data_IF_522924340086
#
_entry.id   IF_522924340086
#
_cell.length_a   1.000
_cell.length_b   1.000
_cell.length_c   1.000
_cell.angle_alpha   90.00
_cell.angle_beta   90.00
_cell.angle_gamma   90.00
#
_symmetry.space_group_name_H-M   'P 1'
#
loop_
_entity.id
_entity.type
_entity.pdbx_description
1 polymer ?
#
# COMPACT_ATOMS: atom_id res chain seq x y z
N UNK A 1 9.01 25.60 -8.50
CA UNK A 1 9.14 27.32 -7.69
C UNK A 1 7.32 26.81 -7.16
N UNK A 2 7.00 27.92 -8.53
CA UNK A 2 5.25 28.58 -8.39
C UNK A 2 4.36 27.35 -7.83
N UNK A 3 4.60 26.13 -8.18
CA UNK A 3 3.61 25.20 -7.38
C UNK A 3 3.40 25.00 -5.41
N UNK A 4 5.11 25.29 -5.13
CA UNK A 4 5.19 25.03 -3.54
C UNK A 4 4.89 26.65 -2.76
N UNK A 5 4.98 26.99 -3.95
CA UNK A 5 4.76 28.77 -3.30
C UNK A 5 3.29 28.93 -3.22
N UNK A 6 2.73 28.93 -4.46
CA UNK A 6 0.96 28.86 -4.30
C UNK A 6 0.22 27.18 -2.92
N UNK A 7 1.15 26.35 -2.77
CA UNK A 7 0.31 25.79 -2.00
C UNK A 7 0.79 26.09 -0.87
N UNK A 8 1.69 26.72 -0.52
CA UNK A 8 2.12 27.56 0.94
C UNK A 8 1.04 28.48 1.13
N UNK A 9 1.21 29.37 0.22
CA UNK A 9 -0.04 30.33 -0.08
C UNK A 9 -1.50 30.19 0.75
N UNK A 10 -2.02 29.16 -0.07
CA UNK A 10 -3.48 29.10 0.03
C UNK A 10 -3.46 27.85 1.05
N UNK A 11 -2.37 26.59 1.88
CA UNK A 11 -2.23 26.11 3.15
C UNK A 11 -2.34 27.55 4.83
N UNK A 12 -2.05 28.37 4.18
CA UNK A 12 -1.96 29.46 5.17
C UNK A 12 -3.13 30.33 4.92
N UNK A 13 -4.03 30.68 3.88
CA UNK A 13 -5.25 31.27 3.91
C UNK A 13 -6.57 30.61 4.11
N UNK A 14 -6.55 28.79 4.04
CA UNK A 14 -7.42 27.96 4.13
C UNK A 14 -7.54 27.68 5.67
N UNK A 15 -6.10 27.27 6.38
CA UNK A 15 -6.16 26.96 7.66
C UNK A 15 -6.26 28.27 8.46
N UNK A 16 -7.21 28.64 9.48
CA UNK A 16 -6.84 29.24 10.41
C UNK A 16 -6.04 29.47 11.38
N UNK A 17 -5.25 28.53 11.90
CA UNK A 17 -4.95 27.73 13.13
C UNK A 17 -3.59 28.33 12.92
N UNK A 18 -3.05 28.91 11.58
CA UNK A 18 -2.03 29.57 11.06
C UNK A 18 -1.73 30.53 10.87
N UNK A 19 -2.80 31.47 11.31
CA UNK A 19 -2.58 32.88 10.96
C UNK A 19 -1.86 33.59 11.98
N UNK A 20 -1.92 33.55 12.94
CA UNK A 20 -1.56 34.17 14.01
C UNK A 20 0.32 33.56 14.41
N UNK A 21 0.83 32.24 13.49
CA UNK A 21 2.20 31.92 13.71
C UNK A 21 2.40 30.57 13.15
N UNK A 22 2.57 31.10 11.38
CA UNK A 22 2.39 30.55 10.34
C UNK A 22 3.37 28.95 11.02
N UNK A 23 4.22 29.63 10.95
CA UNK A 23 5.90 28.35 11.61
C UNK A 23 5.58 27.51 12.37
N UNK A 24 5.43 27.92 13.08
CA UNK A 24 5.13 27.75 14.68
C UNK A 24 4.25 26.65 14.67
N UNK A 25 3.03 27.14 14.58
CA UNK A 25 1.52 26.16 14.80
C UNK A 25 1.59 25.71 13.71
N UNK A 26 2.21 25.27 12.42
CA UNK A 26 2.34 23.98 11.43
C UNK A 26 2.91 23.38 12.06
N UNK A 27 4.78 23.90 12.90
CA UNK A 27 5.21 22.59 13.42
C UNK A 27 4.49 22.08 14.95
N UNK A 28 3.97 22.82 15.65
CA UNK A 28 2.81 22.47 16.62
C UNK A 28 2.16 21.02 16.33
N UNK A 29 1.52 21.56 15.26
CA UNK A 29 0.28 20.59 14.33
C UNK A 29 0.92 19.34 13.89
N UNK A 30 2.15 19.85 13.07
CA UNK A 30 2.85 18.32 13.00
C UNK A 30 3.15 17.43 13.94
N UNK A 31 4.47 17.91 14.84
CA UNK A 31 4.61 17.51 16.00
C UNK A 31 3.61 16.91 17.04
N UNK A 32 2.54 17.59 17.07
CA UNK A 32 1.02 16.81 17.79
C UNK A 32 0.23 15.33 17.36
N UNK A 33 0.71 15.94 15.81
CA UNK A 33 0.12 14.75 15.02
C UNK A 33 1.09 13.71 14.80
N UNK A 34 1.97 13.60 15.32
CA UNK A 34 3.32 12.35 15.21
C UNK A 34 3.34 12.09 16.46
N UNK A 35 3.19 12.63 17.15
CA UNK A 35 3.27 12.15 19.18
C UNK A 35 1.62 11.92 19.55
N UNK A 36 0.82 12.19 18.95
CA UNK A 36 -0.70 11.87 19.42
C UNK A 36 -1.00 9.86 19.43
N UNK A 37 -0.98 9.73 20.84
CA UNK A 37 -1.05 8.29 20.99
C UNK A 37 -2.83 8.78 21.35
N UNK A 38 -3.67 8.29 20.44
CA UNK A 38 -5.20 7.68 20.96
C UNK A 38 -5.20 6.72 21.89
N UNK A 39 -5.43 7.07 23.19
CA UNK A 39 -5.72 5.73 23.85
C UNK A 39 -7.39 5.53 23.20
N UNK A 40 -7.47 4.53 22.55
CA UNK A 40 -8.87 4.16 22.08
C UNK A 40 -8.62 2.54 22.68
N UNK A 41 -10.06 2.09 22.71
CA UNK A 41 -10.66 0.75 23.07
C UNK A 41 -10.96 0.12 21.56
N UNK A 42 -10.44 -1.12 21.22
CA UNK A 42 -11.24 -1.56 19.59
C UNK A 42 -10.97 -2.73 19.96
N UNK A 43 -12.04 -3.29 19.19
CA UNK A 43 -12.39 -5.11 18.82
C UNK A 43 -11.49 -5.42 17.84
N UNK A 44 -10.44 -6.40 18.42
CA UNK A 44 -9.91 -7.22 17.23
C UNK A 44 -9.93 -8.47 17.76
N UNK A 45 -10.59 -10.05 17.40
CA UNK A 45 -10.30 -10.80 17.07
C UNK A 45 -10.96 -10.88 18.55
N UNK A 46 -12.29 -11.11 18.71
CA UNK A 46 -12.78 -11.21 20.00
C UNK A 46 -12.39 -10.46 20.87
N UNK A 47 -11.36 -9.55 20.73
CA UNK A 47 -10.94 -9.18 22.31
C UNK A 47 -11.09 -7.59 22.33
N UNK A 48 -11.06 -6.81 23.38
CA UNK A 48 -10.80 -5.39 23.37
C UNK A 48 -9.78 -5.42 23.84
N UNK A 49 -8.74 -4.49 22.97
CA UNK A 49 -7.58 -3.99 23.09
C UNK A 49 -7.12 -2.72 23.35
N UNK A 50 -6.67 -2.42 24.10
CA UNK A 50 -6.10 -0.10 23.58
C UNK A 50 -5.44 -0.26 22.69
N UNK A 51 -5.70 0.73 21.92
CA UNK A 51 -4.98 1.04 20.52
C UNK A 51 -3.32 1.25 20.54
N UNK A 52 -2.86 1.45 21.74
CA UNK A 52 -1.31 1.43 21.85
C UNK A 52 -0.77 -0.14 21.97
N UNK A 53 -1.51 -0.94 22.16
CA UNK A 53 -0.77 -2.62 22.31
C UNK A 53 -1.71 -3.28 21.40
N UNK A 54 -1.88 -2.85 20.13
CA UNK A 54 -2.34 -3.34 19.08
C UNK A 54 -0.96 -4.36 18.58
N UNK A 55 -1.18 -5.98 18.12
CA UNK A 55 -0.51 -6.17 17.34
C UNK A 55 0.30 -6.40 16.46
N UNK A 56 0.83 -6.76 15.88
CA UNK A 56 1.94 -6.79 14.62
C UNK A 56 1.33 -6.84 13.41
N UNK A 57 0.46 -7.88 13.63
CA UNK A 57 -0.40 -8.64 11.83
C UNK A 57 -1.67 -7.65 12.27
N UNK A 58 -2.25 -6.95 13.47
CA UNK A 58 -3.12 -6.00 13.18
C UNK A 58 -3.37 -5.19 11.81
N UNK A 59 -2.91 -4.53 11.12
CA UNK A 59 -3.16 -4.56 9.62
C UNK A 59 -3.34 -5.19 8.27
N UNK A 60 -1.81 -6.32 8.98
CA UNK A 60 -2.49 -7.33 7.52
C UNK A 60 -3.46 -8.19 8.25
N UNK A 61 -4.13 -7.92 9.01
CA UNK A 61 -5.26 -9.26 8.94
C UNK A 61 -6.83 -8.21 8.90
N UNK A 62 -6.65 -6.81 9.06
CA UNK A 62 -7.57 -6.01 8.07
C UNK A 62 -7.73 -5.95 6.57
N UNK A 63 -6.53 -5.88 6.11
CA UNK A 63 -6.40 -5.83 5.04
C UNK A 63 -7.02 -6.90 4.20
N UNK A 64 -6.50 -7.95 4.78
CA UNK A 64 -7.15 -9.84 4.40
C UNK A 64 -8.62 -9.65 4.56
N UNK A 65 -9.10 -9.24 5.70
CA UNK A 65 -10.88 -9.82 5.77
C UNK A 65 -11.41 -8.71 4.86
N UNK A 66 -10.96 -7.18 4.95
CA UNK A 66 -11.64 -6.36 4.22
C UNK A 66 -11.44 -6.77 2.31
N UNK A 67 -10.01 -6.72 2.14
CA UNK A 67 -10.27 -6.95 0.80
C UNK A 67 -11.04 -8.12 0.16
N UNK A 68 -11.55 -8.19 -1.52
CA UNK A 68 -11.82 -9.02 -1.60
C UNK A 68 -10.54 -10.52 -2.22
N UNK A 69 -11.18 -11.63 -1.65
CA UNK A 69 -10.44 -12.92 -1.71
C UNK A 69 -9.65 -12.89 -3.46
N UNK A 70 -10.04 -12.66 -4.22
CA UNK A 70 -10.07 -12.57 -5.74
C UNK A 70 -8.74 -11.60 -5.55
N UNK A 71 -8.67 -10.28 -5.16
CA UNK A 71 -8.03 -9.06 -5.34
C UNK A 71 -6.50 -9.80 -4.53
N UNK A 72 -6.74 -10.11 -3.37
CA UNK A 72 -5.80 -10.93 -2.54
C UNK A 72 -4.96 -12.03 -3.29
N UNK A 73 -5.59 -12.97 -3.93
CA UNK A 73 -5.10 -14.04 -4.74
C UNK A 73 -4.24 -13.26 -5.89
N UNK A 74 -4.82 -12.44 -6.43
CA UNK A 74 -4.32 -11.72 -7.79
C UNK A 74 -3.13 -11.15 -7.13
N UNK A 75 -3.07 -10.19 -6.54
CA UNK A 75 -2.15 -9.33 -5.58
C UNK A 75 -0.90 -10.33 -4.97
N UNK A 76 -1.06 -11.42 -4.40
CA UNK A 76 0.29 -12.40 -3.98
C UNK A 76 0.69 -13.44 -5.22
N UNK A 77 -0.05 -13.45 -6.43
CA UNK A 77 0.38 -13.88 -7.74
C UNK A 77 1.09 -12.62 -8.25
N UNK A 78 0.84 -11.61 -8.16
CA UNK A 78 1.42 -10.61 -9.08
C UNK A 78 2.63 -10.26 -8.34
N UNK A 79 3.20 -9.95 -6.91
CA UNK A 79 4.17 -10.16 -6.18
C UNK A 79 4.85 -11.12 -6.56
N UNK A 80 4.29 -13.00 -6.55
CA UNK A 80 5.41 -13.61 -7.04
C UNK A 80 5.73 -13.32 -8.05
N UNK A 81 5.01 -12.92 -8.90
CA UNK A 81 5.89 -13.12 -10.33
C UNK A 81 6.34 -12.11 -10.70
N UNK A 82 6.47 -10.92 -9.76
CA UNK A 82 7.51 -9.16 -9.87
C UNK A 82 9.06 -10.48 -9.10
N UNK A 83 8.76 -10.65 -7.83
CA UNK A 83 10.08 -11.07 -7.39
C UNK A 83 10.69 -12.29 -8.28
N UNK A 84 9.55 -13.07 -8.94
CA UNK A 84 10.64 -14.18 -9.20
C UNK A 84 11.25 -13.65 -10.70
N UNK A 85 10.68 -12.37 -11.29
CA UNK A 85 11.51 -11.92 -11.86
C UNK A 85 12.56 -10.96 -11.90
N UNK A 86 12.55 -10.50 -10.81
CA UNK A 86 13.33 -9.55 -10.02
C UNK A 86 14.68 -10.20 -9.62
N UNK A 87 14.64 -11.48 -8.92
CA UNK A 87 15.21 -12.33 -8.54
C UNK A 87 16.33 -12.97 -9.68
N UNK A 88 15.60 -13.44 -10.76
CA UNK A 88 16.11 -13.99 -11.96
C UNK A 88 17.10 -12.84 -12.65
N UNK A 89 16.71 -11.82 -12.50
CA UNK A 89 17.25 -10.19 -13.14
C UNK A 89 18.86 -10.31 -11.88
N UNK A 90 18.53 -10.14 -10.73
CA UNK A 90 19.37 -10.27 -10.12
C UNK A 90 20.56 -10.59 -9.99
N UNK A 91 20.22 -12.35 -10.68
CA UNK A 91 21.11 -13.55 -10.39
C UNK A 91 21.98 -13.33 -11.64
N UNK A 92 21.31 -12.91 -12.90
CA UNK A 92 21.67 -12.57 -14.31
C UNK A 92 22.83 -11.92 -14.74
N UNK A 93 23.17 -11.08 -13.11
CA UNK A 93 23.65 -9.33 -13.50
C UNK A 93 25.17 -9.06 -13.91
N UNK A 94 25.78 -10.33 -14.37
CA UNK A 94 27.28 -10.55 -14.44
C UNK A 94 27.57 -9.97 -15.54
N UNK A 95 26.51 -9.32 -16.50
CA UNK A 95 26.83 -8.78 -18.12
C UNK A 95 26.71 -6.76 -17.60
N UNK A 96 25.21 -6.40 -17.49
CA UNK A 96 24.92 -4.87 -17.00
C UNK A 96 24.20 -4.98 -15.99
N UNK A 97 24.71 -3.83 -14.90
CA UNK A 97 23.87 -3.59 -13.60
C UNK A 97 23.17 -2.45 -13.96
N UNK A 98 22.80 -1.96 -15.43
CA UNK A 98 22.21 -1.03 -15.69
C UNK A 98 20.80 -1.33 -16.44
N UNK A 99 20.51 -2.52 -16.79
CA UNK A 99 19.06 -3.11 -17.25
C UNK A 99 17.90 -3.22 -15.81
N UNK A 100 18.25 -3.06 -14.55
CA UNK A 100 17.38 -3.47 -13.81
C UNK A 100 16.51 -2.31 -13.45
N UNK A 101 17.13 -0.91 -13.86
CA UNK A 101 16.63 0.08 -13.63
C UNK A 101 16.20 0.86 -15.09
N UNK A 102 16.74 0.23 -16.34
CA UNK A 102 16.33 1.04 -17.76
C UNK A 102 14.50 0.83 -17.85
N UNK A 103 14.20 -0.19 -17.47
CA UNK A 103 12.63 0.09 -17.98
C UNK A 103 11.76 0.49 -17.08
N UNK A 104 10.80 1.20 -17.77
CA UNK A 104 9.78 2.08 -16.82
C UNK A 104 9.26 1.16 -15.89
N UNK A 105 8.82 0.21 -16.59
CA UNK A 105 7.84 -1.03 -16.41
C UNK A 105 8.63 -1.50 -15.34
N UNK A 106 9.61 -2.06 -15.20
CA UNK A 106 10.09 -2.76 -13.88
C UNK A 106 10.53 -1.70 -12.89
N UNK A 107 10.76 -0.34 -13.01
CA UNK A 107 10.86 0.68 -12.22
C UNK A 107 9.06 1.33 -11.42
N UNK A 108 8.23 1.18 -11.92
CA UNK A 108 7.02 0.85 -11.83
C UNK A 108 6.83 -0.03 -10.89
N UNK A 109 6.71 -1.54 -11.49
CA UNK A 109 6.53 -2.42 -10.28
C UNK A 109 7.33 -2.71 -9.11
N UNK A 110 8.44 -2.38 -9.16
CA UNK A 110 9.57 -2.05 -7.67
C UNK A 110 8.68 -0.91 -6.94
N UNK A 111 8.37 0.33 -7.38
CA UNK A 111 7.52 1.34 -7.11
C UNK A 111 5.95 0.81 -6.06
N UNK A 112 5.12 0.06 -7.12
CA UNK A 112 4.17 -0.37 -6.24
C UNK A 112 4.24 -1.35 -4.97
N UNK A 113 5.85 -2.04 -5.23
CA UNK A 113 5.47 -3.13 -4.40
C UNK A 113 6.35 -2.37 -2.95
N UNK A 114 7.27 -1.49 -3.13
CA UNK A 114 7.37 -0.87 -2.20
C UNK A 114 7.14 0.02 -1.50
N UNK A 115 5.70 0.64 -2.23
CA UNK A 115 4.71 1.01 -1.76
C UNK A 115 3.58 0.43 -0.72
N UNK A 116 3.73 -0.57 -0.94
CA UNK A 116 2.54 -1.47 -0.20
C UNK A 116 3.71 -2.23 0.81
N UNK A 117 5.10 -2.86 0.62
CA UNK A 117 5.54 -3.09 1.71
C UNK A 117 5.81 -2.36 2.74
N UNK A 118 6.86 -1.07 2.26
CA UNK A 118 7.50 0.00 3.58
C UNK A 118 6.27 0.34 4.29
N UNK A 119 5.16 0.94 4.12
CA UNK A 119 4.27 1.41 4.97
C UNK A 119 3.66 0.04 5.78
N UNK A 120 3.73 -1.13 5.09
CA UNK A 120 3.20 -2.06 6.23
C UNK A 120 4.23 -2.70 7.21
N UNK A 121 5.61 -2.71 6.95
CA UNK A 121 6.64 -2.90 7.75
C UNK A 121 6.82 -1.33 9.01
N UNK A 122 6.83 -0.40 8.60
CA UNK A 122 6.27 0.65 9.32
C UNK A 122 5.50 0.36 10.48
N UNK A 123 4.45 0.24 10.14
CA UNK A 123 3.19 -0.02 11.05
C UNK A 123 3.45 -0.93 11.55
N UNK A 124 4.12 -1.95 11.56
CA UNK A 124 4.66 -3.65 12.30
C UNK A 124 5.59 -2.56 13.64
N UNK A 125 6.34 -2.04 13.06
CA UNK A 125 7.40 -1.45 14.06
C UNK A 125 6.58 -0.52 15.17
N UNK A 126 5.89 0.34 14.40
CA UNK A 126 5.29 1.36 15.60
C UNK A 126 3.91 1.28 16.48
N UNK A 127 3.33 -0.41 16.29
CA UNK A 127 2.11 -0.61 16.57
C UNK A 127 0.67 0.59 17.05
N UNK A 128 0.47 1.52 15.43
CA UNK A 128 -0.29 2.99 15.32
C UNK A 128 -0.92 2.27 14.52
N UNK A 129 -2.43 1.97 15.43
CA UNK A 129 -3.68 1.91 14.44
C UNK A 129 -4.83 1.57 15.29
N UNK A 130 -5.99 2.46 14.84
CA UNK A 130 -7.00 2.27 15.28
C UNK A 130 -7.81 2.39 14.18
N UNK A 131 -9.53 1.77 14.31
CA UNK A 131 -10.24 1.96 12.83
C UNK A 131 -9.78 1.04 11.49
N UNK A 132 -9.26 -0.28 11.87
CA UNK A 132 -8.95 -0.88 10.89
C UNK A 132 -7.55 -0.73 10.13
N UNK A 133 -7.62 -0.40 8.93
CA UNK A 133 -6.16 0.10 8.30
C UNK A 133 -6.49 1.04 7.68
N UNK A 134 -7.58 1.93 8.15
CA UNK A 134 -8.08 3.32 7.36
C UNK A 134 -7.15 3.92 7.27
N UNK A 135 -5.74 4.34 8.32
CA UNK A 135 -4.99 5.25 8.04
C UNK A 135 -3.30 4.39 7.06
N UNK A 136 -3.67 3.28 6.15
CA UNK A 136 -3.16 2.69 5.00
C UNK A 136 -3.66 2.79 3.74
N UNK A 137 -4.78 3.33 3.93
CA UNK A 137 -5.57 3.04 2.79
C UNK A 137 -5.14 3.72 1.58
N UNK A 138 -4.08 4.38 1.41
CA UNK A 138 -3.38 5.05 0.70
C UNK A 138 -2.33 3.61 -0.08
N UNK A 139 -2.18 2.77 0.35
CA UNK A 139 -1.61 1.59 -0.62
C UNK A 139 -2.30 0.68 -1.35
N UNK A 140 -3.50 1.14 -1.19
CA UNK A 140 -4.99 0.64 -1.74
C UNK A 140 -4.66 0.36 -3.42
N UNK A 141 -4.76 1.52 -4.31
CA UNK A 141 -4.07 1.74 -5.58
C UNK A 141 -3.45 0.50 -6.23
N UNK A 142 -1.99 0.84 -4.48
CA UNK A 142 -0.79 -0.21 -5.06
C UNK A 142 -0.91 -1.66 -5.43
N UNK A 143 -1.60 -2.08 -4.32
CA UNK A 143 -2.39 -2.95 -3.88
C UNK A 143 -3.36 -3.65 -5.51
N UNK A 144 -4.10 -2.96 -5.58
CA UNK A 144 -4.76 -2.83 -7.39
C UNK A 144 -3.87 -3.07 -8.70
N UNK A 145 -2.55 -2.41 -8.51
CA UNK A 145 -1.62 -2.66 -9.41
C UNK A 145 -1.09 -3.97 -9.72
N UNK A 146 -0.61 -4.28 -8.63
CA UNK A 146 -0.04 -5.39 -8.40
C UNK A 146 -0.59 -6.99 -8.76
N UNK A 147 -2.20 -6.63 -8.30
CA UNK A 147 -3.14 -7.56 -8.64
C UNK A 147 -3.67 -7.63 -9.95
N UNK A 148 -3.52 -6.58 -10.94
CA UNK A 148 -3.59 -6.51 -12.26
C UNK A 148 -2.16 -6.98 -12.72
N UNK A 149 -1.34 -7.15 -12.04
CA UNK A 149 -0.38 -7.67 -12.88
C UNK A 149 -0.10 -9.24 -12.77
N UNK A 150 -0.70 -9.42 -11.60
CA UNK A 150 -1.10 -10.99 -11.48
C UNK A 150 -2.35 -11.68 -12.00
N UNK A 151 -3.07 -11.00 -12.55
CA UNK A 151 -4.02 -10.94 -13.55
C UNK A 151 -3.58 -11.46 -15.04
N UNK A 152 -2.65 -10.29 -15.19
CA UNK A 152 -1.69 -10.15 -16.13
C UNK A 152 -0.81 -11.45 -16.70
N UNK A 153 -0.28 -12.04 -15.70
CA UNK A 153 0.92 -13.02 -15.24
C UNK A 153 -0.32 -14.50 -15.65
N UNK A 154 -1.31 -14.50 -14.71
CA UNK A 154 -2.41 -15.64 -14.81
C UNK A 154 -2.60 -15.63 -16.32
N UNK A 155 -3.32 -14.48 -16.87
CA UNK A 155 -3.34 -14.61 -18.27
C UNK A 155 -2.48 -15.22 -19.26
N UNK A 156 -1.07 -14.89 -19.39
CA UNK A 156 0.01 -16.00 -20.04
C UNK A 156 0.38 -17.22 -19.48
N UNK A 157 -0.15 -17.76 -18.52
CA UNK A 157 -0.19 -19.03 -18.02
C UNK A 157 -0.86 -20.37 -18.79
N UNK A 158 -2.08 -19.22 -19.00
CA UNK A 158 -3.32 -20.55 -19.27
C UNK A 158 -3.60 -20.56 -20.75
N UNK A 159 -3.01 -20.90 -21.09
CA UNK A 159 -3.09 -21.57 -22.64
C UNK A 159 -4.86 -21.42 -23.37
N UNK A 160 -5.60 -22.32 -22.47
CA UNK A 160 -6.40 -22.96 -22.94
C UNK A 160 -7.55 -21.93 -22.62
N UNK A 161 -8.36 -21.73 -23.90
CA UNK A 161 -9.63 -20.90 -24.24
C UNK A 161 -10.68 -21.38 -22.97
N UNK A 162 -10.99 -22.09 -22.94
CA UNK A 162 -12.24 -22.53 -22.02
C UNK A 162 -11.69 -22.35 -20.51
N UNK A 163 -10.62 -22.35 -20.15
CA UNK A 163 -10.52 -22.03 -18.62
C UNK A 163 -9.93 -20.51 -18.29
N UNK A 164 -9.36 -19.86 -19.62
CA UNK A 164 -9.56 -18.44 -19.53
C UNK A 164 -11.13 -18.13 -19.37
N UNK A 165 -11.95 -18.48 -20.29
CA UNK A 165 -13.25 -17.51 -20.00
C UNK A 165 -13.93 -18.34 -18.61
N UNK A 166 -14.01 -19.16 -17.69
CA UNK A 166 -14.42 -19.77 -16.56
C UNK A 166 -13.24 -19.02 -15.92
N UNK A 167 -12.32 -18.63 -15.67
CA UNK A 167 -11.23 -17.84 -14.51
C UNK A 167 -12.10 -16.29 -14.82
N UNK A 168 -12.29 -15.54 -15.71
CA UNK A 168 -12.75 -14.26 -15.86
C UNK A 168 -13.96 -14.32 -15.11
N UNK A 169 -15.04 -15.40 -15.60
CA UNK A 169 -16.25 -15.16 -14.99
C UNK A 169 -15.94 -15.39 -13.30
N UNK A 170 -15.23 -16.16 -13.46
CA UNK A 170 -15.18 -16.14 -11.83
C UNK A 170 -14.93 -15.17 -11.19
N UNK A 171 -14.18 -14.35 -11.70
CA UNK A 171 -12.92 -13.13 -11.52
C UNK A 171 -14.27 -11.92 -11.10
N UNK A 172 -15.19 -11.92 -12.47
CA UNK A 172 -16.22 -10.85 -12.51
C UNK A 172 -17.49 -10.87 -11.48
N UNK A 173 -17.34 -12.12 -10.91
CA UNK A 173 -18.59 -12.51 -9.98
C UNK A 173 -17.99 -12.43 -8.83
N UNK A 174 -17.06 -12.15 -8.07
CA UNK A 174 -16.30 -12.05 -6.94
C UNK A 174 -16.34 -10.13 -6.87
N UNK A 175 -16.61 -9.35 -8.12
CA UNK A 175 -16.25 -8.10 -8.14
C UNK A 175 -17.57 -7.39 -8.19
N UNK A 176 -18.53 -7.80 -8.16
CA UNK A 176 -20.21 -7.53 -8.46
C UNK A 176 -20.71 -8.03 -7.08
#
# INVERSE_FOLDING_TARGET
>A
FYFILSTIIFVIAFWPYLWIDPFGNFLRAFLQLSSSKFLLTIFYLGKYIISINIPSHYHIVWIGVTTPLIVISLFLLGVFSFLKRFSFRLVKLNENLNDIWRGDKEMLDIYFFLMVLFPILLSIGKGLGYNGWRHLYFIYPSIIMLALYGFYYLHAIIKIKAIKIITYSLIAMNLT
#
